data_IF_555877388155
#
_entry.id   IF_555877388155
#
_cell.length_a   1.000
_cell.length_b   1.000
_cell.length_c   1.000
_cell.angle_alpha   90.00
_cell.angle_beta   90.00
_cell.angle_gamma   90.00
#
_symmetry.space_group_name_H-M   'P 1'
#
loop_
_entity.id
_entity.type
_entity.pdbx_description
1 polymer ?
#
# COMPACT_ATOMS: atom_id res chain seq x y z
N UNK A 1 28.31 25.49 64.70
CA UNK A 1 28.32 24.19 64.16
C UNK A 1 27.61 23.50 63.45
N UNK A 2 27.20 24.30 62.24
CA UNK A 2 25.68 23.72 61.56
C UNK A 2 26.50 23.77 59.73
N UNK A 3 27.10 25.25 59.92
CA UNK A 3 27.81 25.41 58.56
C UNK A 3 28.58 23.83 58.05
N UNK A 4 29.52 23.13 58.65
CA UNK A 4 30.29 22.02 58.31
C UNK A 4 29.68 20.51 58.36
N UNK A 5 27.97 20.52 58.60
CA UNK A 5 27.52 19.51 58.76
C UNK A 5 26.84 19.89 57.01
N UNK A 6 25.90 21.35 56.76
CA UNK A 6 25.89 21.46 55.54
C UNK A 6 27.05 21.24 54.49
N UNK A 7 28.34 21.52 54.62
CA UNK A 7 29.18 21.48 53.59
C UNK A 7 29.79 19.94 52.63
N UNK A 8 29.59 18.76 53.84
CA UNK A 8 30.06 17.32 54.10
C UNK A 8 28.88 16.96 53.35
N UNK A 9 27.11 17.25 53.23
CA UNK A 9 26.65 16.73 52.65
C UNK A 9 26.23 17.30 51.12
N UNK A 10 26.93 18.06 50.78
CA UNK A 10 27.79 18.38 49.25
C UNK A 10 28.52 17.68 48.40
N UNK A 11 29.24 16.37 49.81
CA UNK A 11 30.17 15.40 48.66
C UNK A 11 29.86 13.97 49.07
N UNK A 12 28.33 13.77 49.55
CA UNK A 12 28.22 12.76 49.12
C UNK A 12 27.43 12.19 47.67
N UNK A 13 28.44 11.50 47.06
CA UNK A 13 28.31 11.62 45.71
C UNK A 13 26.94 11.36 44.97
N UNK A 14 27.33 11.94 43.52
CA UNK A 14 26.69 11.43 42.35
C UNK A 14 26.49 10.04 42.58
N UNK A 15 25.65 9.04 43.11
CA UNK A 15 25.55 7.91 43.26
C UNK A 15 25.45 7.53 41.59
N UNK A 16 27.03 7.02 41.34
CA UNK A 16 26.43 6.19 39.28
C UNK A 16 25.72 4.57 39.74
N UNK A 17 24.62 4.91 38.85
CA UNK A 17 24.28 3.19 39.05
C UNK A 17 24.89 2.36 38.24
N UNK A 18 25.16 1.27 38.86
CA UNK A 18 25.41 0.12 37.99
C UNK A 18 25.21 0.35 36.87
N UNK A 19 25.64 -0.90 35.73
CA UNK A 19 25.25 -1.61 34.73
C UNK A 19 24.34 -3.01 35.33
N UNK A 20 22.81 -3.06 35.43
CA UNK A 20 22.36 -4.06 35.57
C UNK A 20 21.76 -4.74 34.64
N UNK A 21 20.97 -4.34 33.65
CA UNK A 21 20.30 -5.38 32.79
C UNK A 21 21.15 -4.95 31.10
N UNK A 22 21.39 -5.73 30.27
CA UNK A 22 22.02 -5.87 29.24
C UNK A 22 20.82 -6.79 28.34
N UNK A 23 20.25 -5.65 27.59
CA UNK A 23 19.36 -6.51 26.06
C UNK A 23 19.55 -6.36 24.98
N UNK A 24 19.85 -7.06 24.17
CA UNK A 24 19.85 -7.42 22.82
C UNK A 24 18.92 -7.51 22.03
N UNK A 25 18.23 -7.09 21.38
CA UNK A 25 17.39 -7.60 20.11
C UNK A 25 17.86 -6.80 18.64
N UNK A 26 17.01 -7.95 17.49
CA UNK A 26 17.46 -7.10 16.01
C UNK A 26 16.35 -7.10 15.36
N UNK A 27 16.17 -6.29 14.30
CA UNK A 27 15.10 -5.90 13.46
C UNK A 27 15.55 -6.12 12.32
N UNK A 28 14.62 -6.70 11.46
CA UNK A 28 14.68 -6.58 10.00
C UNK A 28 14.11 -5.50 9.11
N UNK A 29 15.04 -4.02 8.15
CA UNK A 29 14.64 -3.48 7.22
C UNK A 29 14.43 -4.26 5.87
N UNK A 30 13.65 -3.08 5.63
CA UNK A 30 13.05 -3.59 3.91
C UNK A 30 13.95 -3.61 3.29
N UNK A 31 15.19 -3.09 3.47
CA UNK A 31 16.31 -3.01 2.29
C UNK A 31 17.07 -4.30 2.58
N UNK A 32 17.08 -5.26 3.21
CA UNK A 32 17.68 -6.56 3.35
C UNK A 32 18.75 -6.27 5.23
N UNK A 33 19.04 -5.16 5.05
CA UNK A 33 19.56 -5.12 5.89
C UNK A 33 18.82 -5.70 7.82
N UNK A 34 19.66 -5.63 8.55
CA UNK A 34 19.90 -6.38 9.89
C UNK A 34 20.38 -4.95 10.92
N UNK A 35 19.23 -4.50 11.65
CA UNK A 35 19.56 -3.80 12.70
C UNK A 35 19.08 -3.96 13.76
N UNK A 36 20.95 -4.48 14.66
CA UNK A 36 20.53 -4.92 15.97
C UNK A 36 20.91 -3.45 16.86
N UNK A 37 19.65 -3.34 18.06
CA UNK A 37 19.85 -2.52 19.05
C UNK A 37 20.10 -3.33 20.95
N UNK A 38 20.60 -2.35 21.26
CA UNK A 38 21.62 -2.81 22.66
C UNK A 38 20.54 -1.44 23.51
N UNK A 39 20.01 -2.07 24.78
CA UNK A 39 19.60 -1.30 25.75
C UNK A 39 20.30 -1.92 27.01
N UNK A 40 21.01 -0.81 27.83
CA UNK A 40 21.00 -1.56 29.19
C UNK A 40 20.79 0.13 30.25
N UNK A 41 20.64 -0.36 31.47
CA UNK A 41 20.34 0.70 32.34
C UNK A 41 21.54 0.87 33.26
N UNK A 42 22.03 2.55 33.51
CA UNK A 42 23.15 2.85 34.10
C UNK A 42 23.22 4.22 33.56
N UNK A 43 23.82 4.76 33.73
CA UNK A 43 24.60 6.52 34.05
C UNK A 43 25.83 6.72 32.93
N UNK A 44 26.67 7.10 32.37
CA UNK A 44 27.60 7.57 31.13
C UNK A 44 28.07 6.48 30.41
N UNK A 45 26.91 4.97 29.79
CA UNK A 45 27.04 4.28 29.09
C UNK A 45 27.79 4.26 28.19
N UNK A 46 29.10 3.63 27.69
CA UNK A 46 29.50 3.38 26.31
C UNK A 46 29.34 1.93 25.90
N UNK A 47 29.00 1.95 24.69
CA UNK A 47 28.36 0.83 23.76
C UNK A 47 29.35 0.11 22.80
N UNK A 48 29.97 -1.17 22.91
CA UNK A 48 31.24 -1.49 22.26
C UNK A 48 30.55 -3.02 21.36
N UNK A 49 31.18 -3.28 20.47
CA UNK A 49 30.29 -4.68 19.92
C UNK A 49 31.18 -5.93 19.16
N UNK A 50 30.87 -7.09 19.05
CA UNK A 50 31.45 -7.84 18.30
C UNK A 50 30.87 -8.70 17.76
N UNK A 51 31.12 -9.78 16.78
CA UNK A 51 30.62 -10.56 15.92
C UNK A 51 31.39 -11.38 15.34
N UNK A 52 30.77 -12.69 15.06
CA UNK A 52 31.54 -13.72 14.36
C UNK A 52 31.80 -13.24 12.96
N UNK A 53 31.25 -12.62 12.23
CA UNK A 53 31.35 -12.09 10.61
C UNK A 53 32.69 -11.45 10.36
N UNK A 54 33.23 -11.87 9.39
CA UNK A 54 34.67 -11.21 9.25
C UNK A 54 34.24 -9.64 8.96
N UNK A 55 33.01 -9.05 8.55
CA UNK A 55 33.22 -8.27 7.91
C UNK A 55 33.15 -6.76 9.72
N UNK A 56 33.96 -6.85 10.08
CA UNK A 56 34.39 -6.06 11.41
C UNK A 56 34.25 -4.43 11.04
N UNK A 57 34.52 -3.86 9.94
CA UNK A 57 35.33 -3.09 9.79
C UNK A 57 34.21 -1.38 9.79
N UNK A 58 33.16 -2.14 10.14
CA UNK A 58 32.29 -1.01 10.26
C UNK A 58 31.07 -1.08 11.47
N UNK A 59 31.61 -1.42 12.69
CA UNK A 59 31.35 -1.72 14.13
C UNK A 59 31.23 0.40 14.67
N UNK A 60 30.15 0.76 14.60
CA UNK A 60 30.26 2.25 15.18
C UNK A 60 30.55 2.03 16.64
N UNK A 61 31.44 2.34 17.09
CA UNK A 61 31.91 1.76 18.64
C UNK A 61 31.49 3.07 19.24
N UNK A 62 31.00 2.77 20.48
CA UNK A 62 29.78 4.15 21.38
C UNK A 62 28.19 4.20 20.75
N UNK A 63 27.67 3.96 19.45
CA UNK A 63 26.21 3.73 19.56
C UNK A 63 25.58 2.46 20.26
N UNK A 64 24.37 2.97 20.43
CA UNK A 64 23.33 1.01 20.85
C UNK A 64 22.73 0.20 20.23
N UNK A 65 23.13 1.29 18.75
CA UNK A 65 22.72 0.19 17.12
C UNK A 65 23.33 0.17 16.42
N UNK A 66 23.51 -0.88 15.91
CA UNK A 66 24.52 -1.86 15.08
C UNK A 66 23.68 -2.06 13.71
N UNK A 67 24.31 -1.83 12.26
CA UNK A 67 23.51 -2.02 11.09
C UNK A 67 24.49 -2.80 10.19
N UNK A 68 24.07 -4.29 9.93
CA UNK A 68 24.81 -5.07 9.43
C UNK A 68 23.89 -5.44 7.87
N UNK A 69 24.91 -5.80 6.75
CA UNK A 69 24.31 -6.22 5.37
C UNK A 69 23.85 -7.32 5.50
N UNK A 70 23.07 -7.73 4.50
CA UNK A 70 22.23 -8.75 4.07
C UNK A 70 23.01 -10.16 4.63
N UNK A 71 22.37 -11.35 5.33
CA UNK A 71 22.90 -12.68 4.82
C UNK A 71 23.74 -13.11 5.90
N UNK A 72 23.82 -11.74 7.29
CA UNK A 72 24.93 -12.15 7.95
C UNK A 72 23.90 -13.58 9.04
N UNK A 73 24.65 -14.21 9.26
CA UNK A 73 23.88 -15.22 10.18
C UNK A 73 25.24 -16.16 11.45
N UNK A 74 25.18 -15.75 12.56
CA UNK A 74 26.06 -15.77 13.81
C UNK A 74 25.90 -15.00 15.03
N UNK A 75 26.55 -15.17 15.55
CA UNK A 75 26.73 -14.44 17.27
C UNK A 75 27.00 -12.87 16.98
N UNK A 76 26.45 -12.31 18.26
CA UNK A 76 26.20 -11.17 17.96
C UNK A 76 26.58 -10.25 19.72
N UNK A 77 27.34 -9.67 20.41
CA UNK A 77 27.72 -9.73 21.47
C UNK A 77 27.78 -8.20 21.39
N UNK A 78 26.91 -7.26 22.24
CA UNK A 78 26.75 -6.24 23.33
C UNK A 78 27.59 -5.67 24.18
N UNK A 79 28.64 -5.33 24.10
CA UNK A 79 29.27 -4.92 25.89
C UNK A 79 29.08 -3.49 26.07
N UNK A 80 28.78 -3.60 26.98
CA UNK A 80 27.96 -2.11 28.01
C UNK A 80 29.20 -1.59 28.62
N UNK A 81 29.74 -0.55 29.03
CA UNK A 81 30.81 -0.17 30.28
C UNK A 81 30.42 0.90 31.13
N UNK A 82 30.21 1.21 31.92
CA UNK A 82 30.13 2.85 32.82
C UNK A 82 31.69 2.85 33.53
N UNK A 83 31.61 3.65 34.04
CA UNK A 83 33.11 3.86 35.05
C UNK A 83 33.09 3.39 36.03
N UNK A 84 31.89 2.39 36.16
CA UNK A 84 32.06 1.56 37.52
C UNK A 84 31.87 -0.18 37.16
N UNK A 85 31.03 -0.33 35.80
CA UNK A 85 30.52 -1.83 35.93
C UNK A 85 30.82 -2.29 34.26
N UNK A 86 30.76 -3.44 34.34
CA UNK A 86 30.73 -3.75 32.60
C UNK A 86 30.20 -4.90 32.68
N UNK A 87 28.68 -5.16 31.80
CA UNK A 87 28.25 -6.02 31.27
C UNK A 87 28.12 -6.39 29.60
N UNK A 88 27.35 -7.75 29.80
CA UNK A 88 27.37 -7.58 28.66
C UNK A 88 26.13 -8.66 27.96
N UNK A 89 25.58 -8.74 26.64
CA UNK A 89 24.58 -9.68 26.11
C UNK A 89 24.48 -9.82 24.95
N UNK A 90 24.39 -11.34 24.28
CA UNK A 90 24.48 -12.02 23.00
C UNK A 90 23.55 -12.36 22.62
N UNK A 91 23.20 -11.83 21.14
CA UNK A 91 21.88 -12.96 20.51
C UNK A 91 22.36 -13.40 18.97
N UNK A 92 21.23 -14.43 18.47
CA UNK A 92 21.93 -15.11 17.33
C UNK A 92 21.39 -14.55 16.44
N UNK A 93 21.82 -14.15 15.59
CA UNK A 93 20.98 -13.28 14.53
C UNK A 93 20.72 -14.64 13.75
N UNK A 94 19.56 -14.40 13.41
CA UNK A 94 19.15 -15.55 12.14
C UNK A 94 19.18 -14.33 10.72
N UNK A 95 19.15 -15.46 9.40
CA UNK A 95 19.20 -14.93 8.34
C UNK A 95 17.57 -13.92 8.28
N UNK A 96 17.01 -12.70 8.31
CA UNK A 96 15.84 -12.29 7.56
C UNK A 96 15.15 -13.12 6.95
N UNK A 97 13.85 -13.63 7.60
CA UNK A 97 13.09 -14.03 6.40
C UNK A 97 12.84 -13.30 5.43
N UNK A 98 13.23 -13.74 4.49
CA UNK A 98 12.81 -13.03 3.04
C UNK A 98 11.26 -12.93 3.74
N UNK A 99 10.67 -11.98 3.99
CA UNK A 99 9.94 -11.32 3.96
C UNK A 99 9.07 -11.01 2.49
N UNK A 100 8.39 -12.04 2.18
CA UNK A 100 7.45 -12.20 0.43
C UNK A 100 6.70 -10.48 0.63
N UNK A 101 7.40 -9.22 1.27
CA UNK A 101 6.93 -8.53 1.21
C UNK A 101 7.32 -7.38 -0.11
N UNK A 102 8.65 -8.11 -0.42
CA UNK A 102 9.27 -7.42 -1.81
C UNK A 102 8.79 -8.52 -3.24
N UNK A 103 8.65 -9.51 -2.83
CA UNK A 103 8.10 -10.23 -3.63
C UNK A 103 6.53 -10.20 -4.19
N UNK A 104 5.49 -10.12 -3.03
CA UNK A 104 4.40 -9.99 -3.23
C UNK A 104 3.64 -8.49 -3.56
N UNK A 105 4.30 -7.43 -3.55
CA UNK A 105 4.58 -6.21 -4.32
C UNK A 105 4.18 -6.26 -5.52
N UNK A 106 5.17 -7.04 -6.27
CA UNK A 106 5.21 -7.81 -8.16
C UNK A 106 3.78 -8.48 -7.80
N UNK A 107 3.94 -9.40 -7.45
CA UNK A 107 2.55 -10.66 -7.08
C UNK A 107 1.23 -10.07 -7.31
N UNK A 108 1.34 -9.02 -6.30
CA UNK A 108 -0.12 -8.47 -6.07
C UNK A 108 -0.55 -7.83 -7.06
N UNK A 109 0.60 -6.67 -7.53
CA UNK A 109 0.31 -5.25 -8.47
C UNK A 109 -0.24 -6.50 -9.68
N UNK A 110 0.43 -7.59 -9.95
CA UNK A 110 0.12 -8.27 -11.24
C UNK A 110 -1.52 -8.96 -11.56
N UNK A 111 -1.87 -9.55 -9.89
CA UNK A 111 -3.17 -10.14 -9.54
C UNK A 111 -4.08 -9.09 -9.81
N UNK A 112 -3.77 -8.30 -8.78
CA UNK A 112 -4.81 -6.85 -9.07
C UNK A 112 -4.70 -6.53 -10.44
N UNK A 113 -3.91 -6.09 -11.34
CA UNK A 113 -4.33 -5.97 -12.61
C UNK A 113 -5.09 -6.77 -13.48
N UNK A 114 -4.68 -7.64 -13.65
CA UNK A 114 -4.96 -9.16 -14.10
C UNK A 114 -6.69 -9.14 -13.65
N UNK A 115 -7.36 -9.00 -12.62
CA UNK A 115 -8.39 -8.86 -12.13
C UNK A 115 -8.85 -7.79 -12.48
N UNK A 116 -8.56 -6.65 -12.64
CA UNK A 116 -9.13 -5.24 -12.48
C UNK A 116 -9.36 -5.25 -14.10
N UNK A 117 -8.33 -5.38 -15.28
CA UNK A 117 -8.58 -5.84 -16.57
C UNK A 117 -10.19 -6.80 -16.61
N UNK A 118 -10.27 -7.87 -16.27
CA UNK A 118 -11.65 -8.81 -16.43
C UNK A 118 -13.05 -7.97 -15.87
N UNK A 119 -12.76 -7.39 -14.71
CA UNK A 119 -13.78 -6.65 -14.34
C UNK A 119 -14.52 -5.25 -15.07
N UNK A 120 -13.15 -4.75 -15.78
CA UNK A 120 -12.92 -3.59 -16.93
C UNK A 120 -14.36 -4.28 -18.23
N UNK A 121 -13.57 -5.26 -18.68
CA UNK A 121 -14.42 -5.82 -19.46
C UNK A 121 -15.96 -6.34 -19.79
N UNK A 122 -15.73 -6.86 -18.15
CA UNK A 122 -16.95 -7.19 -18.27
C UNK A 122 -18.34 -6.20 -18.26
N UNK A 123 -17.42 -5.05 -17.82
CA UNK A 123 -18.33 -3.53 -17.48
C UNK A 123 -18.67 -2.85 -18.99
N UNK A 124 -17.38 -2.89 -19.75
CA UNK A 124 -17.70 -2.44 -21.05
C UNK A 124 -18.82 -3.14 -21.77
N UNK A 125 -18.48 -4.75 -21.55
CA UNK A 125 -20.12 -5.48 -22.05
C UNK A 125 -20.98 -5.64 -22.04
N UNK A 126 -21.16 -4.98 -20.42
CA UNK A 126 -22.80 -5.17 -20.21
C UNK A 126 -23.42 -3.17 -20.60
N UNK A 127 -22.25 -2.67 -20.42
CA UNK A 127 -22.78 -1.09 -20.58
C UNK A 127 -23.14 -1.38 -22.31
N UNK A 128 -22.02 -1.85 -23.11
CA UNK A 128 -22.42 -2.09 -24.68
C UNK A 128 -23.65 -2.61 -24.79
N UNK A 129 -24.19 -3.71 -24.34
CA UNK A 129 -25.50 -4.42 -24.27
C UNK A 129 -26.51 -3.90 -24.16
N UNK A 130 -26.33 -2.44 -22.97
CA UNK A 130 -27.11 -2.15 -22.42
C UNK A 130 -27.57 -1.00 -23.37
N UNK A 131 -26.43 -0.09 -23.60
CA UNK A 131 -26.70 1.20 -24.83
C UNK A 131 -27.41 0.41 -26.29
N UNK A 132 -27.14 -0.85 -26.59
CA UNK A 132 -27.53 -1.48 -27.85
C UNK A 132 -29.31 -1.93 -27.81
N UNK A 133 -29.23 -2.48 -26.43
CA UNK A 133 -30.39 -2.73 -25.71
C UNK A 133 -31.56 -1.51 -25.43
N UNK A 134 -31.01 -0.52 -25.24
CA UNK A 134 -31.91 0.87 -25.20
C UNK A 134 -32.09 1.51 -26.74
N UNK A 135 -31.26 1.49 -27.34
CA UNK A 135 -31.70 2.14 -28.46
C UNK A 135 -32.49 1.24 -29.56
N UNK A 136 -32.20 -0.15 -29.45
CA UNK A 136 -33.37 -1.16 -30.24
C UNK A 136 -34.74 -0.82 -29.29
N UNK A 137 -35.00 -0.78 -28.17
CA UNK A 137 -36.08 -0.52 -27.27
C UNK A 137 -36.87 0.88 -28.03
N UNK A 138 -36.04 1.54 -28.05
CA UNK A 138 -36.86 3.11 -28.17
C UNK A 138 -37.23 3.04 -30.02
N UNK A 139 -36.06 2.31 -30.49
CA UNK A 139 -36.92 2.66 -31.93
C UNK A 139 -37.76 1.53 -31.91
N UNK A 140 -38.08 0.41 -31.32
CA UNK A 140 -39.29 0.08 -31.41
C UNK A 140 -40.50 0.54 -30.67
N UNK A 141 -40.40 1.32 -29.86
CA UNK A 141 -41.22 2.22 -29.50
C UNK A 141 -41.85 3.72 -30.16
N UNK A 142 -40.66 4.08 -30.70
CA UNK A 142 -41.27 5.09 -31.65
C UNK A 142 -42.38 4.16 -33.23
N UNK A 143 -42.00 2.92 -33.53
CA UNK A 143 -42.40 2.17 -34.48
C UNK A 143 -43.96 1.90 -33.96
N UNK A 144 -44.12 1.71 -33.08
CA UNK A 144 -45.29 1.23 -32.65
C UNK A 144 -46.43 2.51 -32.05
N UNK A 145 -45.50 3.33 -32.16
CA UNK A 145 -46.19 4.69 -31.68
C UNK A 145 -46.82 5.08 -32.66
N UNK A 146 -45.72 5.37 -34.17
CA UNK A 146 -46.71 5.41 -35.43
C UNK A 146 -47.20 4.74 -36.27
N UNK A 147 -47.13 3.20 -36.07
CA UNK A 147 -48.34 2.07 -36.32
C UNK A 147 -49.61 2.81 -35.77
N UNK A 148 -49.45 2.95 -34.19
CA UNK A 148 -51.19 3.38 -33.42
C UNK A 148 -51.46 4.64 -34.04
N UNK A 149 -50.94 5.39 -34.67
CA UNK A 149 -51.48 7.07 -35.55
C UNK A 149 -51.64 6.48 -36.77
N UNK A 150 -51.06 5.85 -37.58
CA UNK A 150 -51.33 5.65 -39.25
C UNK A 150 -52.82 4.36 -38.70
N UNK A 151 -53.07 3.97 -37.89
CA UNK A 151 -53.91 2.93 -37.87
C UNK A 151 -55.80 3.75 -37.23
N UNK A 152 -55.69 4.91 -36.48
CA UNK A 152 -56.61 6.13 -35.94
C UNK A 152 -56.80 6.86 -37.52
N UNK A 153 -55.68 7.39 -38.02
CA UNK A 153 -55.83 8.47 -39.07
C UNK A 153 -56.09 8.00 -40.30
N UNK A 154 -56.28 6.23 -40.75
CA UNK A 154 -57.01 5.53 -41.87
C UNK A 154 -58.39 5.24 -40.99
N UNK A 155 -59.02 5.01 -40.24
CA UNK A 155 -60.11 5.03 -39.59
C UNK A 155 -61.00 6.23 -39.39
N UNK A 156 -60.31 7.67 -39.57
CA UNK A 156 -60.79 8.66 -39.90
C UNK A 156 -61.00 8.90 -41.06
N UNK A 157 -61.01 8.22 -42.38
CA UNK A 157 -61.05 8.71 -43.68
C UNK A 157 -60.81 10.01 -44.69
N UNK A 158 -59.52 10.74 -44.01
CA UNK A 158 -58.81 11.65 -44.37
C UNK A 158 -58.37 11.53 -46.15
N UNK A 159 -58.44 12.31 -46.75
CA UNK A 159 -58.84 12.67 -48.35
C UNK A 159 -56.63 12.91 -48.40
N UNK A 160 -55.76 12.63 -47.11
CA UNK A 160 -54.29 13.15 -47.28
C UNK A 160 -53.55 11.96 -47.55
N UNK A 161 -54.02 10.96 -48.10
CA UNK A 161 -53.18 9.78 -48.00
C UNK A 161 -51.88 9.64 -48.96
N UNK A 162 -52.63 10.81 -50.39
CA UNK A 162 -50.79 10.35 -51.18
C UNK A 162 -50.16 10.82 -50.91
N UNK A 163 -49.59 12.57 -50.45
CA UNK A 163 -49.16 13.56 -49.66
C UNK A 163 -48.09 13.05 -48.90
N UNK A 164 -48.57 12.09 -48.13
CA UNK A 164 -48.26 11.83 -46.82
C UNK A 164 -47.41 10.46 -46.84
N UNK A 165 -47.61 9.95 -47.97
CA UNK A 165 -47.13 8.72 -48.15
C UNK A 165 -45.41 9.35 -48.94
N UNK A 166 -45.25 10.25 -49.81
CA UNK A 166 -44.05 10.67 -49.72
C UNK A 166 -43.55 11.35 -48.60
N UNK A 167 -44.62 12.26 -47.77
CA UNK A 167 -43.71 12.98 -46.33
C UNK A 167 -42.99 11.86 -45.44
N UNK A 168 -44.04 10.61 -45.25
CA UNK A 168 -43.27 9.30 -44.39
C UNK A 168 -42.01 8.96 -45.01
N UNK A 169 -41.77 8.87 -46.47
CA UNK A 169 -40.73 7.89 -46.93
C UNK A 169 -39.47 9.23 -46.65
N UNK A 170 -39.87 10.17 -47.00
CA UNK A 170 -38.42 11.43 -46.40
C UNK A 170 -38.48 11.03 -44.76
N UNK A 171 -39.48 11.46 -43.95
CA UNK A 171 -39.70 10.99 -42.57
C UNK A 171 -38.59 9.99 -42.20
N UNK A 172 -38.67 8.84 -42.69
CA UNK A 172 -37.81 7.64 -42.41
C UNK A 172 -36.86 7.30 -42.97
N UNK A 173 -35.93 8.25 -44.34
CA UNK A 173 -34.87 8.59 -44.55
C UNK A 173 -34.12 9.32 -43.64
N UNK A 174 -34.71 10.55 -42.96
CA UNK A 174 -34.44 11.57 -42.10
C UNK A 174 -34.05 10.87 -41.08
N UNK A 175 -34.33 10.15 -40.12
CA UNK A 175 -34.43 9.01 -39.02
C UNK A 175 -33.30 8.22 -39.18
N UNK A 176 -33.31 7.32 -40.47
CA UNK A 176 -32.34 6.87 -40.81
C UNK A 176 -30.95 7.53 -40.78
N UNK A 177 -31.03 8.40 -40.96
CA UNK A 177 -29.60 9.66 -41.45
C UNK A 177 -29.38 9.66 -39.59
N UNK A 178 -30.53 10.52 -38.81
CA UNK A 178 -29.99 11.11 -37.75
C UNK A 178 -29.85 9.89 -36.68
N UNK A 179 -30.02 7.96 -37.08
CA UNK A 179 -29.88 7.15 -36.62
C UNK A 179 -27.94 7.12 -36.72
N UNK A 180 -27.51 7.63 -37.27
CA UNK A 180 -26.05 6.87 -37.68
C UNK A 180 -25.31 8.35 -37.73
N UNK A 181 -25.85 9.19 -37.14
CA UNK A 181 -24.64 10.43 -36.97
C UNK A 181 -24.27 9.84 -35.48
N UNK A 182 -22.77 9.67 -34.76
CA UNK A 182 -22.26 9.81 -33.58
C UNK A 182 -22.64 11.30 -33.33
N UNK A 183 -22.61 11.41 -32.06
CA UNK A 183 -21.90 12.69 -31.29
C UNK A 183 -20.51 12.89 -31.69
#
# INVERSE_FOLDING_TARGET
MQAIFGMLMMFIGAASAQVSSVSVWYKCLASEDITVHCSAEGDDLTYSWTSDFNTLSQLENGTSTLTLNKGQHGNVTCYVKNHVSQSHNSTVLQPCPVTLSTQCNNGFRVFVSVWLFKIIILLSLFVGAFYIYTRIYMKQRIIKSKAFIYTNMKRSGSSVNLVWEEKMKLLEVALLHASNHPP
#
